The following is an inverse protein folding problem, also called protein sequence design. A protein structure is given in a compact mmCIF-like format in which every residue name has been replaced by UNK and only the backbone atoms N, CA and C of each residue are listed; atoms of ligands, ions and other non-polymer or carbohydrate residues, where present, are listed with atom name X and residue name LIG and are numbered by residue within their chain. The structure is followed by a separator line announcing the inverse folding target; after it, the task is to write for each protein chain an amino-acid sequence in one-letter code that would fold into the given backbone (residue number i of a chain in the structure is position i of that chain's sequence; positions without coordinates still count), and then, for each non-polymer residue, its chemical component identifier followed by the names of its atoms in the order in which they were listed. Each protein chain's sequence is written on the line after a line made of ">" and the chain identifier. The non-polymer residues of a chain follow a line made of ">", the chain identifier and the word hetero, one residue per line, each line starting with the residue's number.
data_IF_107527799316
#
_entry.id   IF_107527799316
#
_cell.length_a   1.000
_cell.length_b   1.000
_cell.length_c   1.000
_cell.angle_alpha   90.00
_cell.angle_beta   90.00
_cell.angle_gamma   90.00
#
_symmetry.space_group_name_H-M   'P 1'
#
loop_
_entity.id
_entity.type
_entity.pdbx_description
1 polymer ?
#
# COMPACT_ATOMS: atom_id res chain seq x y z
N UNK A 1 7.01 -57.76 18.90
CA UNK A 1 8.33 -57.69 18.99
C UNK A 1 8.62 -57.25 17.53
N UNK A 2 8.87 -58.14 16.48
CA UNK A 2 9.00 -57.36 15.45
C UNK A 2 8.37 -56.40 14.72
N UNK A 3 7.16 -55.76 15.00
CA UNK A 3 6.85 -54.92 14.53
C UNK A 3 7.03 -53.56 15.36
N UNK A 4 7.61 -53.84 16.57
CA UNK A 4 7.78 -52.65 17.44
C UNK A 4 9.18 -52.45 17.45
N UNK A 5 9.94 -53.13 16.67
CA UNK A 5 11.78 -52.96 15.96
C UNK A 5 11.35 -52.20 14.87
N UNK A 6 10.52 -52.28 13.87
CA UNK A 6 10.74 -51.74 12.91
C UNK A 6 9.73 -50.24 12.65
N UNK A 7 8.98 -49.91 14.01
CA UNK A 7 8.47 -48.66 14.75
C UNK A 7 9.69 -47.73 15.14
N UNK A 8 10.54 -48.19 15.77
CA UNK A 8 11.60 -47.72 16.74
C UNK A 8 12.27 -47.25 16.05
N UNK A 9 13.27 -48.26 14.73
CA UNK A 9 13.67 -47.70 13.63
C UNK A 9 13.33 -46.73 12.51
N UNK A 10 11.92 -46.52 12.26
CA UNK A 10 11.47 -45.74 11.44
C UNK A 10 11.68 -43.77 12.04
N UNK A 11 11.15 -43.92 13.85
CA UNK A 11 11.16 -43.03 14.38
C UNK A 11 12.92 -42.43 14.92
N UNK A 12 13.92 -43.53 15.07
CA UNK A 12 15.14 -43.01 15.04
C UNK A 12 15.16 -42.48 13.74
N UNK A 13 15.27 -42.59 12.79
CA UNK A 13 15.50 -42.40 11.20
C UNK A 13 14.72 -40.96 10.88
N UNK A 14 13.94 -40.45 11.08
CA UNK A 14 13.24 -39.41 11.39
C UNK A 14 13.69 -38.20 12.34
N UNK A 15 14.40 -39.06 13.72
CA UNK A 15 15.03 -38.12 14.11
C UNK A 15 16.22 -37.31 14.03
N UNK A 16 17.14 -38.58 13.38
CA UNK A 16 18.58 -38.03 12.85
C UNK A 16 18.46 -37.05 11.73
N UNK A 17 17.43 -37.35 10.79
CA UNK A 17 17.30 -36.45 9.46
C UNK A 17 16.64 -35.23 10.30
N UNK A 18 15.87 -34.90 11.16
CA UNK A 18 15.56 -33.53 11.88
C UNK A 18 16.75 -32.83 12.34
N UNK A 19 17.53 -33.51 13.35
CA UNK A 19 18.82 -33.35 13.75
C UNK A 19 19.84 -32.84 12.96
N UNK A 20 19.80 -32.97 11.41
CA UNK A 20 20.68 -32.68 10.70
C UNK A 20 20.34 -31.39 9.65
N UNK A 21 18.43 -31.60 9.41
CA UNK A 21 18.26 -30.14 9.38
C UNK A 21 18.34 -28.65 10.33
N UNK A 22 18.01 -28.98 11.59
CA UNK A 22 18.39 -28.16 12.58
C UNK A 22 20.14 -27.76 12.72
N UNK A 23 21.24 -28.56 12.34
CA UNK A 23 22.07 -28.02 12.06
C UNK A 23 22.36 -27.10 10.92
N UNK A 24 21.83 -27.40 9.78
CA UNK A 24 21.97 -26.95 8.61
C UNK A 24 21.27 -25.83 8.90
N UNK A 25 19.90 -25.22 9.25
CA UNK A 25 19.34 -24.08 10.12
C UNK A 25 20.33 -23.53 10.63
N UNK A 26 20.74 -23.66 11.42
CA UNK A 26 22.13 -23.39 12.48
C UNK A 26 23.26 -22.34 11.43
N UNK A 27 23.69 -23.68 11.05
CA UNK A 27 24.76 -22.87 9.95
C UNK A 27 24.33 -21.76 8.95
N UNK A 28 22.79 -21.82 8.54
CA UNK A 28 22.50 -20.93 7.33
C UNK A 28 22.14 -19.40 8.05
N UNK A 29 21.73 -19.71 9.83
CA UNK A 29 21.75 -18.66 9.77
C UNK A 29 22.62 -17.63 10.72
N UNK A 30 23.72 -18.51 10.99
CA UNK A 30 25.52 -18.13 10.80
C UNK A 30 25.81 -17.32 9.85
N UNK A 31 25.08 -17.75 8.88
CA UNK A 31 26.22 -16.94 7.66
C UNK A 31 25.00 -15.78 7.19
N UNK A 32 23.51 -15.98 7.87
CA UNK A 32 22.93 -14.55 7.52
C UNK A 32 23.53 -13.57 8.86
N UNK A 33 23.64 -14.15 9.70
CA UNK A 33 24.50 -12.70 10.88
C UNK A 33 25.83 -12.26 10.21
N UNK A 34 26.16 -13.23 9.38
CA UNK A 34 27.96 -12.75 9.21
C UNK A 34 27.34 -11.55 7.77
N UNK A 35 26.36 -12.05 7.14
CA UNK A 35 26.03 -10.71 5.54
C UNK A 35 25.86 -9.67 6.47
N UNK A 36 24.66 -9.66 7.48
CA UNK A 36 24.16 -8.70 8.24
C UNK A 36 25.24 -7.73 8.61
N UNK A 37 26.09 -8.05 9.38
CA UNK A 37 27.52 -7.75 9.56
C UNK A 37 28.17 -7.18 8.66
N UNK A 38 28.70 -7.89 7.57
CA UNK A 38 28.77 -7.10 6.35
C UNK A 38 28.41 -6.10 6.05
N UNK A 39 27.18 -5.95 5.96
CA UNK A 39 26.06 -5.09 5.54
C UNK A 39 26.09 -3.44 6.09
N UNK A 40 26.30 -4.08 7.70
CA UNK A 40 26.33 -2.68 8.49
C UNK A 40 27.75 -2.30 8.13
N UNK A 41 28.51 -2.87 8.05
CA UNK A 41 30.10 -2.39 8.01
C UNK A 41 30.03 -1.72 6.07
N UNK A 42 29.74 -2.14 5.37
CA UNK A 42 29.67 -1.81 4.35
C UNK A 42 28.28 -0.13 4.40
N UNK A 43 27.36 -0.14 4.88
CA UNK A 43 26.48 1.20 5.32
C UNK A 43 27.46 2.12 5.76
N UNK A 44 28.13 1.75 6.84
CA UNK A 44 29.04 2.79 7.42
C UNK A 44 30.18 2.84 6.32
N UNK A 45 30.51 2.42 6.13
CA UNK A 45 31.84 2.88 5.08
C UNK A 45 31.29 3.27 3.93
N UNK A 46 30.18 3.53 2.96
CA UNK A 46 29.51 3.90 2.11
C UNK A 46 28.60 5.40 2.77
N UNK A 47 28.61 5.88 3.71
CA UNK A 47 28.42 6.37 5.05
C UNK A 47 29.61 7.56 4.97
N UNK A 48 30.54 6.94 5.13
CA UNK A 48 31.90 7.90 5.66
C UNK A 48 32.14 8.58 4.20
N UNK A 49 32.04 7.55 2.76
CA UNK A 49 32.07 7.93 1.95
C UNK A 49 31.59 9.31 1.48
N UNK A 50 30.18 9.42 1.90
CA UNK A 50 29.36 10.40 1.49
C UNK A 50 29.76 11.84 1.94
N UNK A 51 30.45 11.49 2.88
CA UNK A 51 31.17 12.70 3.73
C UNK A 51 32.57 13.35 3.40
N UNK A 52 33.00 12.71 2.48
CA UNK A 52 33.99 12.59 1.78
C UNK A 52 33.74 13.10 0.41
N UNK A 53 32.68 12.53 -0.30
CA UNK A 53 32.38 12.92 -1.64
C UNK A 53 30.65 13.82 -1.89
N UNK A 54 31.35 14.82 -1.12
CA UNK A 54 30.40 16.45 -1.02
C UNK A 54 30.70 17.26 -2.17
N UNK A 55 32.35 17.02 -2.41
CA UNK A 55 32.81 18.09 -3.39
C UNK A 55 32.93 17.27 -4.91
N UNK A 56 31.99 16.01 -5.22
CA UNK A 56 32.21 15.44 -6.60
C UNK A 56 30.62 15.15 -7.29
N UNK A 57 29.28 15.96 -6.02
CA UNK A 57 28.42 15.67 -6.39
C UNK A 57 28.01 16.23 -8.01
N UNK A 58 28.41 17.61 -8.40
CA UNK A 58 28.03 17.86 -9.21
C UNK A 58 28.38 17.37 -10.48
N UNK A 59 29.67 15.97 -10.39
CA UNK A 59 30.33 15.65 -11.58
C UNK A 59 29.61 14.76 -11.85
N UNK A 60 29.11 13.39 -11.25
CA UNK A 60 28.51 12.29 -11.12
C UNK A 60 27.07 12.18 -12.10
N UNK A 61 26.24 13.50 -11.61
CA UNK A 61 25.09 13.27 -12.18
C UNK A 61 24.45 13.09 -13.53
N UNK A 62 25.82 12.05 -14.82
CA UNK A 62 25.37 11.72 -15.46
C UNK A 62 25.59 10.60 -15.99
N UNK A 63 24.79 9.56 -15.92
CA UNK A 63 25.07 7.91 -16.45
C UNK A 63 25.04 6.57 -15.60
N UNK A 64 25.00 7.15 -14.55
CA UNK A 64 24.26 5.21 -13.97
C UNK A 64 23.28 5.64 -13.02
N UNK A 65 22.00 4.79 -12.99
CA UNK A 65 21.19 4.39 -12.19
C UNK A 65 21.16 4.40 -10.72
N UNK A 66 21.09 5.16 -10.06
CA UNK A 66 21.06 5.37 -8.50
C UNK A 66 20.17 3.82 -8.05
N UNK A 67 20.55 2.99 -6.71
CA UNK A 67 19.49 2.10 -6.00
C UNK A 67 18.46 2.98 -5.80
N UNK A 68 18.55 4.49 -5.22
CA UNK A 68 17.37 5.27 -4.68
C UNK A 68 16.52 5.02 -6.13
N UNK A 69 16.90 5.28 -7.45
CA UNK A 69 15.99 5.72 -8.68
C UNK A 69 15.81 4.90 -9.31
N UNK A 70 16.02 3.26 -8.71
CA UNK A 70 15.91 2.06 -9.30
C UNK A 70 14.70 1.08 -8.70
N UNK A 71 13.34 0.74 -9.75
CA UNK A 71 12.25 0.21 -8.87
C UNK A 71 11.82 -0.74 -9.88
N UNK A 72 11.20 -1.62 -9.45
CA UNK A 72 10.57 -2.56 -9.83
C UNK A 72 8.91 -2.99 -10.23
N UNK A 73 8.69 -3.31 -11.11
CA UNK A 73 7.59 -3.73 -11.48
C UNK A 73 6.40 -4.82 -11.07
N UNK A 74 5.57 -4.45 -10.32
CA UNK A 74 4.44 -5.49 -9.73
C UNK A 74 3.93 -6.78 -10.92
N UNK A 75 3.33 -6.01 -11.67
CA UNK A 75 2.90 -6.69 -12.81
C UNK A 75 2.88 -6.27 -14.20
N UNK A 76 2.40 -7.17 -15.07
CA UNK A 76 2.67 -6.60 -16.47
C UNK A 76 1.38 -5.71 -16.79
N UNK A 77 2.31 -4.26 -17.37
CA UNK A 77 1.48 -3.30 -17.85
C UNK A 77 1.84 -2.89 -18.91
N UNK A 78 0.28 -2.74 -19.82
CA UNK A 78 -0.09 -2.40 -21.21
C UNK A 78 -0.49 -1.10 -21.27
N UNK A 79 0.47 -0.10 -21.75
CA UNK A 79 0.50 1.47 -22.03
C UNK A 79 -0.86 1.74 -22.89
N UNK A 80 -1.35 2.43 -21.85
CA UNK A 80 -3.32 3.08 -22.51
C UNK A 80 -3.12 3.76 -23.08
N UNK A 81 -2.34 5.04 -22.96
CA UNK A 81 -1.96 6.68 -23.16
C UNK A 81 -0.63 6.53 -24.39
N UNK A 82 -0.37 6.84 -24.96
CA UNK A 82 0.97 6.72 -26.06
C UNK A 82 1.93 7.25 -25.85
N UNK A 83 1.47 8.08 -24.51
CA UNK A 83 2.63 8.49 -23.19
C UNK A 83 3.13 7.56 -22.49
N UNK A 84 2.89 6.67 -22.32
CA UNK A 84 3.15 5.56 -21.03
C UNK A 84 3.87 4.60 -22.07
N UNK A 85 4.69 3.80 -21.22
CA UNK A 85 5.38 2.71 -21.23
C UNK A 85 4.53 1.44 -21.17
N UNK A 86 5.12 0.17 -21.73
CA UNK A 86 4.83 -1.27 -21.48
C UNK A 86 5.73 -1.76 -20.45
N UNK A 87 5.54 -2.31 -19.78
CA UNK A 87 6.59 -3.47 -19.15
C UNK A 87 6.08 -4.75 -18.64
N UNK A 88 6.83 -5.81 -18.32
CA UNK A 88 6.36 -7.08 -17.74
C UNK A 88 6.91 -6.89 -16.19
N UNK A 89 6.06 -7.83 -15.32
CA UNK A 89 6.39 -7.93 -14.17
C UNK A 89 8.11 -8.68 -14.00
N UNK A 90 8.20 -8.15 -12.95
CA UNK A 90 9.65 -8.16 -12.44
C UNK A 90 10.93 -7.00 -12.51
N UNK A 91 10.23 -6.43 -14.39
CA UNK A 91 11.00 -5.01 -15.00
C UNK A 91 11.75 -4.45 -14.02
N UNK A 92 12.86 -3.94 -14.12
CA UNK A 92 13.60 -2.55 -13.72
C UNK A 92 13.54 -1.80 -14.26
N UNK A 93 12.53 -0.53 -13.87
CA UNK A 93 12.87 0.52 -14.40
C UNK A 93 13.31 1.89 -13.71
N UNK A 94 14.33 2.54 -13.88
CA UNK A 94 14.87 3.85 -13.39
C UNK A 94 13.80 5.08 -13.34
N UNK A 95 13.59 5.48 -12.23
CA UNK A 95 12.59 6.84 -12.06
C UNK A 95 12.75 7.97 -11.88
N UNK A 96 13.05 8.87 -12.77
CA UNK A 96 13.96 9.91 -12.33
C UNK A 96 12.86 11.41 -11.84
N UNK A 97 11.58 11.10 -12.21
CA UNK A 97 10.66 12.10 -12.37
C UNK A 97 9.44 11.83 -11.61
N UNK A 98 8.79 12.28 -10.04
CA UNK A 98 7.78 12.01 -9.39
C UNK A 98 6.85 13.16 -9.72
N UNK A 99 6.18 13.74 -10.87
CA UNK A 99 5.65 14.98 -10.91
C UNK A 99 3.88 15.21 -9.87
N UNK A 100 3.26 13.62 -9.83
CA UNK A 100 2.31 13.36 -8.85
C UNK A 100 2.62 11.99 -8.19
N UNK A 101 1.04 12.28 -7.32
CA UNK A 101 1.16 10.61 -7.28
C UNK A 101 0.37 9.29 -7.86
N UNK A 102 -0.26 9.74 -8.72
CA UNK A 102 -0.34 8.66 -9.80
C UNK A 102 0.87 8.35 -10.96
N UNK A 103 1.33 9.27 -11.51
CA UNK A 103 1.79 8.93 -12.65
C UNK A 103 3.92 9.07 -12.18
N UNK A 104 4.65 8.92 -13.05
CA UNK A 104 6.20 9.10 -13.05
C UNK A 104 6.61 8.84 -14.10
N UNK A 105 7.43 9.80 -14.09
CA UNK A 105 8.63 9.47 -15.62
C UNK A 105 9.79 8.68 -14.84
N UNK A 106 9.73 7.91 -16.64
CA UNK A 106 10.93 6.88 -16.11
C UNK A 106 11.10 6.30 -17.64
N UNK A 107 12.50 5.25 -17.53
CA UNK A 107 12.98 4.66 -18.34
C UNK A 107 13.06 3.19 -17.95
N UNK A 108 12.78 2.37 -18.82
CA UNK A 108 12.83 1.12 -18.88
C UNK A 108 14.62 0.27 -18.80
N UNK A 109 14.67 0.07 -18.43
CA UNK A 109 16.12 -0.68 -18.11
C UNK A 109 16.29 -1.74 -18.74
N UNK A 110 15.49 -2.70 -19.28
CA UNK A 110 14.88 -3.58 -20.28
C UNK A 110 15.04 -3.31 -21.98
N UNK A 111 14.12 -2.25 -22.03
CA UNK A 111 13.56 -2.00 -23.54
C UNK A 111 14.18 -1.04 -24.04
N UNK A 112 14.79 -0.11 -22.68
CA UNK A 112 15.06 1.59 -23.29
C UNK A 112 14.01 2.46 -23.53
N UNK A 113 13.00 1.95 -23.23
CA UNK A 113 11.62 2.97 -23.44
C UNK A 113 11.36 3.72 -22.59
N UNK A 114 10.89 4.98 -22.63
CA UNK A 114 10.89 6.07 -22.01
C UNK A 114 9.20 6.76 -21.98
N UNK A 115 8.81 6.91 -20.68
CA UNK A 115 7.89 7.89 -20.75
C UNK A 115 6.98 7.54 -19.15
N UNK A 116 5.51 7.72 -19.32
CA UNK A 116 4.84 7.57 -17.98
C UNK A 116 4.60 6.31 -17.68
N UNK A 117 4.79 6.19 -16.32
CA UNK A 117 4.66 5.33 -15.86
C UNK A 117 3.48 4.95 -14.66
N UNK A 118 2.50 4.36 -14.47
CA UNK A 118 1.90 4.57 -13.08
C UNK A 118 2.42 4.45 -11.55
N UNK A 119 2.39 5.27 -11.09
CA UNK A 119 3.12 4.68 -9.44
C UNK A 119 3.13 3.28 -9.20
N UNK A 120 1.36 3.19 -8.96
CA UNK A 120 0.74 1.54 -8.72
C UNK A 120 1.34 0.62 -8.82
N UNK A 121 2.04 0.70 -10.29
CA UNK A 121 2.78 -0.57 -10.70
C UNK A 121 4.14 -0.98 -10.53
N UNK A 122 4.24 0.09 -9.50
CA UNK A 122 6.10 0.08 -9.26
C UNK A 122 6.43 -0.01 -7.76
N UNK A 123 7.19 -0.82 -7.33
CA UNK A 123 7.93 -0.07 -6.09
C UNK A 123 9.51 -0.38 -6.17
N UNK A 124 10.01 0.55 -4.89
CA UNK A 124 11.42 -0.07 -4.49
C UNK A 124 11.71 -0.46 -3.15
N UNK A 125 12.56 -1.68 -2.97
CA UNK A 125 12.99 -1.96 -1.88
C UNK A 125 13.15 -1.03 -0.66
N UNK A 126 14.05 0.01 -1.53
CA UNK A 126 14.60 1.17 -0.50
C UNK A 126 13.33 1.78 -0.02
N UNK A 127 12.73 2.40 -1.43
CA UNK A 127 11.06 2.80 -0.69
C UNK A 127 10.37 2.29 0.51
N UNK A 128 9.96 1.10 0.12
CA UNK A 128 9.58 0.23 0.99
C UNK A 128 9.77 0.40 2.49
N UNK A 129 11.17 0.04 2.59
CA UNK A 129 11.48 0.28 4.05
C UNK A 129 11.29 1.98 4.63
N UNK A 130 11.68 2.87 3.94
CA UNK A 130 10.98 3.84 4.55
C UNK A 130 9.95 4.36 4.75
N UNK A 131 8.68 3.40 3.89
CA UNK A 131 7.59 3.44 4.28
C UNK A 131 7.27 2.33 5.64
N UNK A 132 7.88 1.21 5.72
CA UNK A 132 7.88 0.87 6.81
C UNK A 132 8.22 1.85 8.37
N UNK A 133 9.52 2.21 8.00
CA UNK A 133 9.85 3.51 9.00
C UNK A 133 8.45 4.60 9.20
N UNK A 134 8.43 4.88 8.21
CA UNK A 134 6.97 5.80 8.35
C UNK A 134 6.21 5.40 9.23
N UNK A 135 5.31 4.50 8.68
CA UNK A 135 4.44 3.65 9.72
C UNK A 135 4.59 3.06 11.56
N UNK A 136 6.26 2.63 11.48
CA UNK A 136 6.66 2.39 12.49
C UNK A 136 6.98 4.36 13.56
N UNK A 137 7.05 5.40 13.42
CA UNK A 137 7.55 6.96 13.35
C UNK A 137 6.28 7.59 14.12
N UNK A 138 5.04 7.08 12.66
CA UNK A 138 3.89 8.06 13.52
C UNK A 138 2.98 7.18 14.52
N UNK A 139 2.19 8.45 15.18
CA UNK A 139 1.66 8.19 16.51
C UNK A 139 0.58 6.78 16.32
N UNK A 140 -0.32 7.29 15.27
CA UNK A 140 -1.46 6.65 14.91
C UNK A 140 -1.58 5.87 13.46
N UNK A 141 -1.25 5.05 13.50
CA UNK A 141 -1.89 3.99 12.70
C UNK A 141 -3.15 3.18 12.25
N UNK A 142 -4.04 3.77 11.66
CA UNK A 142 -5.33 3.05 11.46
C UNK A 142 -5.16 1.65 11.00
N UNK A 143 -4.83 1.29 9.77
CA UNK A 143 -4.98 -0.13 9.36
C UNK A 143 -5.00 -1.34 10.27
N UNK A 144 -5.82 -1.64 10.54
CA UNK A 144 -5.63 -2.81 11.76
C UNK A 144 -4.22 -3.68 11.17
N UNK A 145 -3.90 -4.38 10.71
CA UNK A 145 -3.06 -4.98 9.57
C UNK A 145 -1.63 -4.65 10.14
N UNK A 146 -1.55 -2.87 9.80
CA UNK A 146 -0.10 -1.97 9.96
C UNK A 146 -0.18 -2.12 11.71
N UNK A 147 -1.83 -2.12 12.43
CA UNK A 147 -1.37 -1.83 13.52
C UNK A 147 -0.81 -3.16 14.29
N UNK A 148 -1.13 -4.17 14.04
CA UNK A 148 -0.54 -5.40 14.33
C UNK A 148 0.69 -5.92 13.97
N UNK A 149 1.27 -5.40 12.89
CA UNK A 149 2.62 -5.20 12.56
C UNK A 149 3.76 -4.70 13.20
N UNK A 150 3.44 -3.31 13.74
CA UNK A 150 3.59 -2.56 14.71
C UNK A 150 3.92 -3.33 16.10
N UNK A 151 2.58 -3.71 16.69
CA UNK A 151 2.51 -4.31 17.99
C UNK A 151 2.74 -5.24 18.10
N UNK A 152 3.05 -6.34 17.04
CA UNK A 152 3.60 -7.73 17.57
C UNK A 152 4.94 -7.95 17.76
N UNK A 153 5.21 -7.59 17.27
CA UNK A 153 7.41 -8.15 16.94
C UNK A 153 8.32 -7.23 18.40
N UNK A 154 8.96 -7.89 18.69
CA UNK A 154 10.23 -7.37 19.61
C UNK A 154 11.20 -6.41 18.99
N UNK A 155 11.48 -6.85 17.31
CA UNK A 155 12.48 -6.36 16.75
C UNK A 155 11.74 -5.31 15.53
N UNK A 156 12.45 -4.50 15.10
CA UNK A 156 12.19 -3.89 13.18
C UNK A 156 12.38 -4.95 12.33
N UNK A 157 13.68 -5.25 12.72
CA UNK A 157 13.90 -6.73 11.41
C UNK A 157 12.69 -7.45 11.63
N UNK A 158 11.56 -7.92 12.88
CA UNK A 158 10.50 -9.21 12.78
C UNK A 158 10.10 -8.41 11.99
N UNK A 159 9.69 -7.30 11.84
CA UNK A 159 8.09 -6.22 11.42
C UNK A 159 8.27 -6.41 9.71
N UNK A 160 9.95 -6.84 9.06
CA UNK A 160 9.81 -6.42 7.71
C UNK A 160 8.94 -7.49 7.08
N UNK A 161 8.86 -8.75 7.50
CA UNK A 161 8.24 -9.99 6.61
C UNK A 161 6.78 -9.78 6.81
N UNK A 162 6.06 -9.46 7.53
CA UNK A 162 4.84 -9.22 7.61
C UNK A 162 4.36 -8.01 7.05
N UNK A 163 5.12 -7.14 6.86
CA UNK A 163 4.66 -6.22 5.88
C UNK A 163 4.83 -6.19 4.54
N UNK A 164 5.78 -7.20 4.28
CA UNK A 164 6.01 -7.44 2.49
C UNK A 164 4.91 -8.23 2.61
N UNK A 165 4.62 -9.07 3.04
CA UNK A 165 3.13 -10.16 2.83
C UNK A 165 1.90 -9.31 2.92
N UNK A 166 1.75 -7.84 3.50
CA UNK A 166 0.59 -7.01 3.60
C UNK A 166 0.60 -6.35 2.48
N UNK A 167 1.53 -5.78 1.77
CA UNK A 167 2.15 -5.17 0.47
C UNK A 167 1.49 -6.10 -0.31
N UNK A 168 1.89 -7.12 -0.34
CA UNK A 168 1.70 -8.41 -1.46
C UNK A 168 0.27 -8.58 -1.45
N UNK A 169 -0.51 -9.01 -0.34
CA UNK A 169 -2.20 -9.07 -0.42
C UNK A 169 -2.78 -8.18 -1.38
N UNK A 170 -2.31 -6.63 -1.06
CA UNK A 170 -2.99 -5.24 -1.03
C UNK A 170 -2.30 -4.31 -2.07
N UNK A 171 -2.43 -4.75 -3.30
CA UNK A 171 -1.53 -3.68 -4.18
C UNK A 171 -1.65 -2.61 -4.11
N UNK A 172 -2.61 -2.11 -3.22
CA UNK A 172 -2.90 -0.66 -3.33
C UNK A 172 -2.65 -0.15 -1.97
N UNK A 173 -1.93 -0.88 -1.39
CA UNK A 173 -1.04 -0.71 0.12
C UNK A 173 0.03 0.12 -0.20
N UNK A 174 1.06 -0.13 -1.31
CA UNK A 174 1.76 0.88 -1.37
C UNK A 174 1.38 2.42 -1.86
N UNK A 175 0.41 2.49 -2.89
CA UNK A 175 0.01 3.91 -3.08
C UNK A 175 -0.67 4.25 -2.00
N UNK A 176 -1.12 3.83 -0.97
CA UNK A 176 -2.22 4.08 0.36
C UNK A 176 -0.98 4.86 0.93
N UNK A 177 0.54 4.11 1.66
CA UNK A 177 1.22 4.83 2.44
C UNK A 177 1.70 5.66 1.55
N UNK A 178 2.32 5.86 0.66
CA UNK A 178 2.55 7.02 -0.61
C UNK A 178 2.28 8.36 0.22
N UNK A 179 0.87 7.91 -0.12
CA UNK A 179 -0.26 9.07 0.00
C UNK A 179 -0.28 9.63 1.59
N UNK A 180 -0.57 8.73 2.46
CA UNK A 180 -0.23 9.22 3.91
C UNK A 180 1.36 9.29 4.11
N UNK A 181 2.22 9.15 3.80
CA UNK A 181 3.43 9.98 4.11
C UNK A 181 3.27 11.05 3.12
N UNK A 182 3.30 11.39 2.03
CA UNK A 182 2.83 13.10 1.52
C UNK A 182 2.06 13.91 2.21
N UNK A 183 1.03 13.40 2.67
CA UNK A 183 0.08 14.15 3.56
C UNK A 183 0.80 14.77 4.77
N UNK A 184 1.55 13.97 5.47
CA UNK A 184 2.36 13.95 6.81
C UNK A 184 3.22 15.52 6.39
N UNK A 185 4.48 14.79 5.33
CA UNK A 185 5.36 15.73 4.96
C UNK A 185 4.80 17.12 4.81
N UNK A 186 3.54 17.50 3.93
CA UNK A 186 3.29 18.75 3.70
C UNK A 186 2.52 19.43 4.57
N UNK A 187 2.03 18.50 5.91
CA UNK A 187 1.41 19.14 6.78
C UNK A 187 0.31 19.99 6.62
N UNK A 188 0.05 19.12 5.27
CA UNK A 188 -1.41 20.39 4.93
C UNK A 188 -3.28 20.04 5.88
N UNK A 189 -3.56 20.85 5.53
CA UNK A 189 -4.91 21.23 6.41
C UNK A 189 -5.65 20.93 5.31
N UNK A 190 -6.53 19.82 5.51
CA UNK A 190 -7.51 19.19 4.53
C UNK A 190 -8.70 20.24 4.96
N UNK A 191 -9.56 20.10 3.96
CA UNK A 191 -10.90 20.77 4.11
C UNK A 191 -12.47 20.32 4.22
N UNK A 192 -13.28 21.06 4.14
CA UNK A 192 -14.39 20.45 4.83
C UNK A 192 -15.42 21.44 3.89
N UNK A 193 -16.08 20.98 3.14
CA UNK A 193 -16.90 21.82 2.33
C UNK A 193 -18.66 20.96 2.80
N UNK A 194 -19.41 22.07 3.22
CA UNK A 194 -20.75 21.40 3.14
C UNK A 194 -21.44 22.03 2.09
N UNK A 195 -22.78 21.46 1.19
CA UNK A 195 -23.83 21.97 0.84
C UNK A 195 -24.88 22.15 1.60
N UNK A 196 -26.13 22.15 0.84
CA UNK A 196 -27.56 21.88 1.30
C UNK A 196 -27.84 20.33 1.38
N UNK A 197 -27.11 19.83 0.73
CA UNK A 197 -27.34 18.21 0.36
C UNK A 197 -25.94 17.58 0.17
N UNK A 198 -24.74 18.07 0.31
CA UNK A 198 -23.62 17.33 0.35
C UNK A 198 -23.19 17.95 1.25
N UNK A 199 -21.92 16.98 1.54
CA UNK A 199 -20.52 16.97 2.04
C UNK A 199 -19.36 16.81 1.19
N UNK A 200 -18.33 17.60 0.88
CA UNK A 200 -17.00 16.82 0.49
C UNK A 200 -16.20 17.13 1.20
N UNK A 201 -15.12 16.61 1.28
CA UNK A 201 -13.76 16.17 2.05
C UNK A 201 -12.53 15.96 1.52
N UNK A 202 -11.70 17.13 1.42
CA UNK A 202 -10.21 17.10 0.56
C UNK A 202 -9.41 16.75 1.53
N UNK A 203 -8.47 15.55 1.47
CA UNK A 203 -7.38 15.75 2.29
C UNK A 203 -7.65 15.84 3.77
N UNK A 204 -8.42 15.11 4.27
CA UNK A 204 -9.27 15.92 5.85
C UNK A 204 -8.60 15.48 6.64
N UNK A 205 -8.30 15.71 8.07
CA UNK A 205 -7.67 15.29 8.95
C UNK A 205 -8.35 14.84 9.95
N UNK A 206 -8.03 13.15 10.47
CA UNK A 206 -8.91 12.57 11.38
C UNK A 206 -9.79 13.38 12.48
N UNK A 207 -9.51 14.61 13.16
CA UNK A 207 -10.64 15.54 13.49
C UNK A 207 -11.59 16.11 12.71
N UNK A 208 -11.32 16.44 11.40
CA UNK A 208 -12.23 17.03 10.70
C UNK A 208 -13.52 15.63 10.45
N UNK A 209 -12.91 14.46 9.80
CA UNK A 209 -13.24 13.11 9.55
C UNK A 209 -14.90 13.40 11.09
N UNK A 210 -14.03 13.30 11.87
CA UNK A 210 -14.44 13.13 13.52
C UNK A 210 -16.22 13.99 13.57
N UNK A 211 -16.00 15.51 13.40
CA UNK A 211 -16.64 16.86 13.10
C UNK A 211 -17.91 16.06 11.94
N UNK A 212 -17.60 15.57 10.80
CA UNK A 212 -18.56 15.34 9.72
C UNK A 212 -19.17 13.86 10.22
N UNK A 213 -18.74 13.43 10.36
CA UNK A 213 -19.12 12.15 11.47
C UNK A 213 -20.61 12.43 12.52
N UNK A 214 -19.83 13.59 13.08
CA UNK A 214 -20.64 13.66 14.09
C UNK A 214 -21.65 14.94 13.72
N UNK A 215 -22.06 15.21 12.13
CA UNK A 215 -22.30 16.51 12.37
C UNK A 215 -23.83 15.96 10.77
N UNK A 216 -22.95 15.22 10.07
CA UNK A 216 -24.02 14.34 9.22
C UNK A 216 -24.98 13.67 9.33
N UNK A 217 -26.63 14.24 9.02
CA UNK A 217 -27.74 13.75 8.69
C UNK A 217 -28.16 13.10 7.40
N UNK A 218 -29.68 12.85 7.76
CA UNK A 218 -30.39 12.42 5.95
C UNK A 218 -30.40 13.08 4.72
N UNK A 219 -30.55 14.41 5.37
CA UNK A 219 -30.25 15.94 4.32
C UNK A 219 -28.88 15.71 3.80
N UNK A 220 -28.38 15.07 3.85
CA UNK A 220 -26.75 15.10 2.93
C UNK A 220 -26.65 13.48 2.57
N UNK A 221 -27.18 13.76 0.99
CA UNK A 221 -27.56 12.56 0.36
C UNK A 221 -26.18 12.25 -0.59
N UNK A 222 -25.36 13.28 -0.80
CA UNK A 222 -23.72 12.99 -1.30
C UNK A 222 -23.10 13.20 -0.46
N UNK A 223 -22.02 12.34 -0.72
CA UNK A 223 -20.48 12.57 0.31
C UNK A 223 -19.70 12.33 -1.31
N UNK A 224 -18.48 13.24 -0.69
CA UNK A 224 -17.30 13.34 -1.92
C UNK A 224 -16.06 13.74 -1.34
N UNK A 225 -15.85 12.16 -1.36
CA UNK A 225 -14.18 11.97 -0.40
C UNK A 225 -13.02 12.36 -1.70
N UNK A 226 -11.92 12.85 -1.20
CA UNK A 226 -10.99 13.34 -2.06
C UNK A 226 -9.73 13.26 -1.37
N UNK A 227 -8.96 12.67 -1.89
CA UNK A 227 -7.15 12.40 -1.53
C UNK A 227 -7.68 12.63 0.20
N UNK A 228 -8.36 11.05 0.71
CA UNK A 228 -8.23 11.10 2.14
C UNK A 228 -7.08 9.75 2.55
N UNK A 229 -6.37 10.13 3.37
CA UNK A 229 -5.53 9.04 4.09
C UNK A 229 -6.24 7.66 4.44
N UNK A 230 -5.24 7.04 4.70
CA UNK A 230 -5.86 5.65 5.21
C UNK A 230 -6.56 5.71 6.58
N UNK A 231 -5.98 6.56 7.83
CA UNK A 231 -6.58 6.91 8.34
C UNK A 231 -7.91 6.91 8.81
N UNK A 232 -7.96 8.49 7.92
CA UNK A 232 -9.38 9.13 7.27
C UNK A 232 -10.51 8.56 6.57
N UNK A 233 -10.28 7.54 6.15
CA UNK A 233 -10.51 6.29 4.88
C UNK A 233 -11.35 5.46 5.69
N UNK A 234 -10.67 4.91 6.68
CA UNK A 234 -11.16 3.51 7.78
C UNK A 234 -12.16 4.62 8.48
N UNK A 235 -11.96 5.65 9.18
CA UNK A 235 -13.02 6.45 9.83
C UNK A 235 -14.16 6.42 9.60
N UNK A 236 -14.12 7.07 8.11
CA UNK A 236 -15.67 7.20 7.74
C UNK A 236 -16.38 5.92 7.31
N UNK A 237 -15.91 5.32 6.04
CA UNK A 237 -16.06 4.05 6.29
C UNK A 237 -16.48 3.11 6.76
N UNK A 238 -15.59 2.65 7.54
CA UNK A 238 -16.71 2.40 9.47
C UNK A 238 -17.06 2.38 10.04
N UNK A 239 -17.71 3.87 9.77
CA UNK A 239 -18.89 4.57 10.72
C UNK A 239 -20.18 3.94 10.55
N UNK A 240 -20.70 3.78 11.63
CA UNK A 240 -21.66 3.21 11.75
C UNK A 240 -23.08 4.31 11.11
N UNK A 241 -22.79 5.37 12.13
CA UNK A 241 -23.25 6.98 11.41
C UNK A 241 -23.77 6.84 9.57
N UNK A 242 -22.49 6.84 8.83
CA UNK A 242 -22.64 6.75 7.82
C UNK A 242 -23.10 5.45 6.87
N UNK A 243 -23.43 4.83 7.62
CA UNK A 243 -24.14 3.56 7.32
C UNK A 243 -25.29 3.69 7.15
N UNK A 244 -26.04 4.05 8.28
CA UNK A 244 -27.20 4.49 8.44
C UNK A 244 -27.63 5.55 7.79
N UNK A 245 -27.42 6.56 7.08
CA UNK A 245 -27.31 7.63 6.50
C UNK A 245 -28.60 7.25 4.89
N UNK A 246 -29.41 7.97 4.41
CA UNK A 246 -30.09 7.71 3.64
C UNK A 246 -29.32 8.28 1.98
N UNK A 247 -27.82 8.10 2.03
CA UNK A 247 -27.24 8.48 0.67
C UNK A 247 -27.43 8.22 -0.29
N UNK A 248 -27.55 9.33 -1.23
CA UNK A 248 -28.05 8.45 -2.94
C UNK A 248 -26.49 8.45 -3.56
N UNK A 249 -25.79 9.08 -3.10
CA UNK A 249 -24.39 9.14 -4.47
C UNK A 249 -23.47 9.15 -2.82
N UNK A 250 -21.77 8.23 -3.20
CA UNK A 250 -20.80 8.03 -2.80
C UNK A 250 -19.86 8.62 -4.17
N UNK A 251 -18.64 9.29 -3.60
CA UNK A 251 -17.62 9.72 -4.70
C UNK A 251 -16.46 9.65 -4.45
N UNK A 252 -15.28 8.71 -4.54
CA UNK A 252 -14.44 8.61 -4.16
C UNK A 252 -13.32 8.82 -5.26
N UNK A 253 -12.18 9.98 -4.46
CA UNK A 253 -11.50 10.00 -5.65
C UNK A 253 -10.38 10.72 -4.86
N UNK A 254 -9.09 9.74 -5.54
CA UNK A 254 -7.78 9.91 -5.44
C UNK A 254 -7.29 9.19 -4.48
N UNK A 255 -7.71 8.41 -3.71
CA UNK A 255 -8.25 7.92 -2.06
C UNK A 255 -7.96 6.05 -2.45
N UNK A 256 -6.47 5.43 -2.30
CA UNK A 256 -6.20 4.66 -2.12
C UNK A 256 -6.94 3.50 -0.67
N UNK A 257 -8.06 2.70 -1.78
CA UNK A 257 -8.90 2.12 -0.93
C UNK A 257 -8.55 0.43 -1.11
N UNK A 258 -7.84 0.45 0.55
CA UNK A 258 -7.29 -0.94 0.67
C UNK A 258 -8.36 -1.73 0.85
N UNK A 259 -7.76 -3.05 1.06
CA UNK A 259 -8.67 -4.26 1.07
C UNK A 259 -9.74 -4.09 2.34
N UNK A 260 -9.35 -3.46 3.30
CA UNK A 260 -9.86 -3.26 4.68
C UNK A 260 -11.23 -2.06 4.10
N UNK A 261 -10.51 -1.19 3.89
CA UNK A 261 -11.76 -0.06 2.97
C UNK A 261 -12.66 -0.30 2.21
N UNK A 262 -11.93 -1.68 1.52
CA UNK A 262 -13.51 -2.21 0.54
C UNK A 262 -14.24 -3.15 1.08
N UNK A 263 -13.79 -3.59 2.23
CA UNK A 263 -14.91 -4.27 2.72
C UNK A 263 -15.84 -3.61 3.75
N UNK A 264 -15.56 -2.45 4.13
CA UNK A 264 -16.27 -1.67 4.90
C UNK A 264 -17.35 -1.29 3.99
N UNK A 265 -16.62 -0.51 2.25
CA UNK A 265 -17.53 -0.07 1.39
C UNK A 265 -18.21 -1.22 1.08
N UNK A 266 -17.73 -2.98 0.77
CA UNK A 266 -19.09 -3.18 0.09
C UNK A 266 -20.17 -3.95 1.74
N UNK A 267 -19.96 -3.61 2.71
CA UNK A 267 -20.70 -3.64 3.92
C UNK A 267 -21.98 -2.54 3.96
N UNK A 268 -21.45 -1.20 3.27
CA UNK A 268 -22.13 -0.10 3.12
C UNK A 268 -23.31 -0.29 1.78
N UNK A 269 -22.63 -0.68 0.83
CA UNK A 269 -23.86 -1.12 -0.36
C UNK A 269 -24.55 -2.44 -0.31
N UNK A 270 -23.79 -3.37 0.86
CA UNK A 270 -24.69 -4.49 0.67
C UNK A 270 -26.20 -3.80 2.02
N UNK A 271 -25.86 -3.33 2.84
CA UNK A 271 -26.94 -2.63 3.45
C UNK A 271 -27.43 -1.46 3.64
N UNK A 272 -27.05 -0.65 2.88
CA UNK A 272 -27.70 0.47 2.70
C UNK A 272 -28.76 0.22 1.12
N UNK A 273 -30.03 0.69 1.52
CA UNK A 273 -31.14 0.82 0.71
C UNK A 273 -31.36 2.09 0.00
N UNK A 274 -30.49 2.98 0.05
CA UNK A 274 -30.96 4.17 -0.87
C UNK A 274 -29.36 4.32 -2.06
N UNK A 275 -28.39 4.07 -1.65
CA UNK A 275 -27.41 4.72 -2.41
C UNK A 275 -27.93 4.21 -4.15
N UNK A 276 -27.47 5.02 -4.64
CA UNK A 276 -28.11 5.02 -5.77
C UNK A 276 -26.70 5.05 -7.01
N UNK A 277 -25.55 6.00 -6.71
CA UNK A 277 -24.82 6.12 -7.58
C UNK A 277 -23.36 6.00 -6.73
N UNK A 278 -22.68 4.94 -7.33
CA UNK A 278 -20.94 5.32 -6.64
C UNK A 278 -20.05 5.46 -7.91
N UNK A 279 -19.49 6.17 -7.45
CA UNK A 279 -18.06 6.63 -8.21
C UNK A 279 -16.57 6.33 -7.80
N UNK A 280 -15.79 5.86 -8.42
CA UNK A 280 -14.73 5.44 -7.52
C UNK A 280 -13.41 5.48 -8.43
N UNK A 281 -12.42 6.95 -8.78
CA UNK A 281 -11.91 7.27 -9.41
C UNK A 281 -10.46 7.43 -8.99
N UNK A 282 -9.41 7.41 -10.34
CA UNK A 282 -7.76 7.74 -10.56
C UNK A 282 -6.97 6.78 -8.88
N UNK A 283 -7.34 5.48 -9.76
CA UNK A 283 -6.38 4.42 -9.26
C UNK A 283 -6.44 4.02 -7.80
N UNK A 284 -8.03 4.52 -7.38
CA UNK A 284 -8.01 4.29 -5.95
C UNK A 284 -8.70 2.76 -5.48
N UNK A 285 -8.57 2.03 -6.48
CA UNK A 285 -8.94 0.67 -6.48
C UNK A 285 -8.16 0.07 -7.03
N UNK A 286 -7.87 -1.43 -6.34
CA UNK A 286 -7.39 -2.67 -7.33
C UNK A 286 -8.63 -3.80 -7.86
N UNK A 287 -8.00 -4.76 -8.75
CA UNK A 287 -8.73 -5.60 -9.46
C UNK A 287 -9.74 -6.63 -8.51
N UNK A 288 -8.71 -6.92 -7.17
CA UNK A 288 -9.63 -7.92 -5.81
C UNK A 288 -10.35 -7.06 -5.19
N UNK A 289 -10.58 -5.56 -5.10
CA UNK A 289 -10.98 -5.17 -4.68
C UNK A 289 -12.40 -5.07 -5.81
N UNK A 290 -12.53 -4.31 -7.26
CA UNK A 290 -13.49 -4.48 -7.80
C UNK A 290 -14.57 -5.64 -7.75
N UNK A 291 -13.77 -6.52 -8.00
CA UNK A 291 -14.19 -8.42 -7.89
C UNK A 291 -14.94 -8.24 -6.56
N UNK A 292 -14.44 -7.45 -5.14
CA UNK A 292 -15.10 -7.49 -4.19
C UNK A 292 -16.23 -6.50 -4.68
N UNK A 293 -16.35 -5.77 -5.02
CA UNK A 293 -17.53 -4.77 -4.71
C UNK A 293 -18.79 -5.42 -5.64
N UNK A 294 -18.07 -5.95 -7.38
CA UNK A 294 -18.97 -6.94 -7.84
C UNK A 294 -19.82 -7.95 -7.20
N UNK A 295 -19.25 -8.95 -6.36
CA UNK A 295 -20.00 -10.06 -5.20
C UNK A 295 -20.93 -8.89 -4.43
N UNK A 296 -20.26 -7.53 -3.68
CA UNK A 296 -21.86 -7.02 -2.74
C UNK A 296 -22.87 -6.53 -3.92
N UNK A 297 -22.39 -6.25 -5.21
CA UNK A 297 -23.87 -5.57 -5.75
C UNK A 297 -24.41 -6.72 -6.27
N UNK A 298 -23.99 -7.84 -6.14
CA UNK A 298 -25.26 -8.95 -6.11
C UNK A 298 -26.20 -9.23 -5.36
N UNK A 299 -26.20 -8.50 -3.97
CA UNK A 299 -26.89 -8.16 -3.09
C UNK A 299 -27.63 -6.84 -2.86
N UNK A 300 -27.23 -6.35 -3.89
CA UNK A 300 -28.07 -4.65 -3.91
C UNK A 300 -29.00 -4.65 -4.92
N UNK A 301 -29.80 -4.02 -4.62
CA UNK A 301 -30.64 -3.41 -5.65
C UNK A 301 -31.21 -2.29 -5.64
N UNK A 302 -30.74 -0.95 -5.64
CA UNK A 302 -30.93 0.23 -5.11
C UNK A 302 -29.75 1.11 -6.18
N UNK A 303 -28.48 0.26 -6.17
CA UNK A 303 -27.25 1.11 -7.04
C UNK A 303 -27.79 1.29 -8.56
N UNK A 304 -28.02 2.01 -9.11
CA UNK A 304 -28.07 2.40 -10.79
C UNK A 304 -27.21 2.66 -11.45
N UNK A 305 -25.97 3.40 -10.89
CA UNK A 305 -24.78 3.88 -11.70
C UNK A 305 -23.50 3.23 -10.99
N UNK A 306 -22.44 2.86 -11.97
CA UNK A 306 -21.18 2.57 -11.31
C UNK A 306 -20.30 3.10 -11.59
N UNK A 307 -19.37 4.02 -11.78
CA UNK A 307 -18.64 4.67 -12.59
C UNK A 307 -16.96 4.47 -11.76
N UNK A 308 -16.06 3.76 -12.35
CA UNK A 308 -14.94 3.09 -11.82
C UNK A 308 -13.99 3.64 -13.04
N UNK A 309 -12.92 4.80 -12.96
CA UNK A 309 -12.55 5.72 -14.14
C UNK A 309 -11.09 5.93 -13.49
N UNK A 310 -10.50 6.20 -14.85
CA UNK A 310 -8.55 5.99 -14.42
C UNK A 310 -8.20 7.38 -15.09
N UNK A 311 -8.97 8.40 -15.23
CA UNK A 311 -8.28 9.83 -16.09
C UNK A 311 -7.49 10.37 -15.38
#
# INVERSE_FOLDING_TARGET
>A
MRMEIEQLQLLLINKTGLLDQNKSLIDIKREIAKIQEQISLMSIHILNRKEENEDYRDVIRVNKPTAESVFITRYDYHAIRSNEISFSEGEQLEIYEKQNSSYWKGISLVSGDEGNIPSSCVYSMLESLQLLEFILSVEEVSLPILQKIRNDSSSNDEKASPFWETIDDDTIMIPALRQDKEQHDKRATGRVNWGSDWVSLESPSPVQCNEVISNINNNHEVIELNCLSTNSTVSLLSSTKLHALNLRRLDIWWTPLTNDCIQYLCILLTNNTTIQELVINFHSISDKGVIKICQALEQNSTLTSLGLNYW
#
